data_IF_283637131663
#
_entry.id   IF_283637131663
#
_cell.length_a   1.000
_cell.length_b   1.000
_cell.length_c   1.000
_cell.angle_alpha   90.00
_cell.angle_beta   90.00
_cell.angle_gamma   90.00
#
_symmetry.space_group_name_H-M   'P 1'
#
loop_
_entity.id
_entity.type
_entity.pdbx_description
1 polymer ?
#
# COMPACT_ATOMS: atom_id res chain seq x y z
N UNK A 1 -9.73 10.76 -18.70
CA UNK A 1 -8.38 11.26 -18.23
C UNK A 1 -7.38 10.06 -17.85
N UNK A 2 -6.14 9.92 -17.25
CA UNK A 2 -5.35 8.92 -17.03
C UNK A 2 -5.31 8.65 -15.78
N UNK A 3 -4.84 7.74 -15.28
CA UNK A 3 -4.80 7.19 -13.64
C UNK A 3 -3.60 8.07 -12.97
N UNK A 4 -3.93 8.44 -11.38
CA UNK A 4 -2.82 8.93 -11.02
C UNK A 4 -2.38 7.64 -10.03
N UNK A 5 -1.42 8.23 -8.90
CA UNK A 5 -0.92 7.15 -8.25
C UNK A 5 -1.96 7.10 -7.12
N UNK A 6 -2.34 8.05 -6.17
CA UNK A 6 -3.55 7.50 -5.57
C UNK A 6 -4.77 7.15 -5.91
N UNK A 7 -4.73 6.68 -7.46
CA UNK A 7 -5.82 5.86 -7.69
C UNK A 7 -5.61 4.60 -7.88
N UNK A 8 -3.61 4.37 -8.83
CA UNK A 8 -3.30 3.19 -8.82
C UNK A 8 -3.24 2.17 -7.10
N UNK A 9 -2.65 2.82 -6.35
CA UNK A 9 -2.44 2.56 -5.03
C UNK A 9 -4.08 2.33 -4.29
N UNK A 10 -4.93 2.70 -4.57
CA UNK A 10 -6.85 2.43 -4.18
C UNK A 10 -6.71 1.62 -4.75
N UNK A 11 -6.28 1.13 -6.41
CA UNK A 11 -6.73 0.15 -6.76
C UNK A 11 -5.88 -1.58 -6.55
N UNK A 12 -4.69 -1.17 -6.27
CA UNK A 12 -3.87 -1.87 -5.48
C UNK A 12 -4.55 -2.76 -4.22
N UNK A 13 -4.83 -1.91 -3.47
CA UNK A 13 -5.75 -2.43 -1.99
C UNK A 13 -7.04 -2.41 -1.83
N UNK A 14 -7.49 -1.34 -1.42
CA UNK A 14 -9.03 -1.40 -1.06
C UNK A 14 -9.84 -1.40 -2.03
N UNK A 15 -9.68 -1.00 -3.37
CA UNK A 15 -10.17 -1.50 -4.61
C UNK A 15 -9.84 -2.89 -5.11
N UNK A 16 -8.98 -3.94 -4.91
CA UNK A 16 -8.90 -5.28 -5.00
C UNK A 16 -9.17 -5.72 -3.97
N UNK A 17 -9.62 -5.67 -2.59
CA UNK A 17 -10.42 -5.80 -1.67
C UNK A 17 -11.79 -5.80 -1.99
N UNK A 18 -12.28 -4.81 -2.30
CA UNK A 18 -14.15 -4.31 -3.21
C UNK A 18 -14.25 -5.48 -4.65
N UNK A 19 -13.04 -5.59 -5.18
CA UNK A 19 -13.44 -6.61 -6.62
C UNK A 19 -13.87 -8.02 -6.25
N UNK A 20 -12.96 -8.40 -5.52
CA UNK A 20 -12.86 -9.69 -4.65
C UNK A 20 -13.78 -10.37 -3.66
N UNK A 21 -14.58 -9.22 -3.29
CA UNK A 21 -15.78 -9.61 -2.27
C UNK A 21 -15.40 -9.76 -0.41
N UNK A 22 -14.25 -8.71 -0.37
CA UNK A 22 -13.38 -8.82 0.27
C UNK A 22 -13.45 -7.11 1.24
N UNK A 23 -14.00 -6.67 0.08
CA UNK A 23 -14.01 -4.47 0.96
C UNK A 23 -14.27 -4.85 2.17
N UNK A 24 -15.02 -5.57 3.10
CA UNK A 24 -15.37 -5.28 4.49
C UNK A 24 -14.25 -5.82 5.67
N UNK A 25 -13.23 -6.46 5.03
CA UNK A 25 -12.56 -7.08 5.48
C UNK A 25 -10.91 -7.05 5.29
N UNK A 26 -10.55 -6.29 3.68
CA UNK A 26 -9.06 -6.55 3.63
C UNK A 26 -9.09 -5.03 3.02
N UNK A 27 -7.85 -4.68 2.73
CA UNK A 27 -7.24 -3.42 2.26
C UNK A 27 -7.23 -2.07 2.38
N UNK A 28 -7.53 -2.06 3.53
CA UNK A 28 -7.52 -0.70 4.49
C UNK A 28 -7.39 -1.04 5.95
N UNK A 29 -6.67 0.29 6.83
CA UNK A 29 -5.99 0.32 7.61
C UNK A 29 -7.60 0.91 8.85
N UNK A 30 -8.11 0.01 9.39
CA UNK A 30 -9.72 0.33 9.61
C UNK A 30 -9.79 -0.69 10.51
N UNK A 31 -10.21 -0.64 11.75
CA UNK A 31 -10.89 -1.35 13.11
C UNK A 31 -12.03 -2.21 12.23
N UNK A 32 -11.61 -3.55 12.44
CA UNK A 32 -12.76 -4.83 11.71
C UNK A 32 -11.62 -5.21 10.62
N UNK A 33 -11.23 -4.84 10.23
CA UNK A 33 -10.37 -5.22 9.03
C UNK A 33 -9.27 -5.91 9.26
N UNK A 34 -8.39 -7.06 8.73
CA UNK A 34 -7.48 -8.03 9.01
C UNK A 34 -6.09 -7.01 9.14
N UNK A 35 -5.22 -7.29 10.34
CA UNK A 35 -3.77 -6.69 9.70
C UNK A 35 -2.82 -7.18 8.65
N UNK A 36 -3.46 -7.11 7.31
CA UNK A 36 -2.84 -7.29 6.37
C UNK A 36 -1.61 -5.94 5.94
N UNK A 37 -0.15 -5.96 6.39
CA UNK A 37 0.00 -4.85 5.94
C UNK A 37 1.25 -4.98 6.24
N UNK A 38 2.26 -4.17 4.74
CA UNK A 38 3.08 -4.08 4.12
C UNK A 38 3.91 -2.58 5.24
N UNK A 39 5.41 -2.87 5.66
CA UNK A 39 6.20 -2.01 6.49
C UNK A 39 7.37 -1.78 5.15
N UNK A 40 7.41 0.08 4.81
CA UNK A 40 8.39 -0.05 4.38
C UNK A 40 9.24 0.80 5.17
N UNK A 41 10.98 0.82 5.08
CA UNK A 41 11.43 1.47 5.76
C UNK A 41 11.73 3.10 4.66
N UNK A 42 11.50 3.83 5.07
CA UNK A 42 11.71 5.17 4.89
C UNK A 42 13.11 6.00 4.57
N UNK A 43 13.69 5.25 5.29
CA UNK A 43 15.26 5.96 4.96
C UNK A 43 15.67 5.30 3.63
N UNK A 44 15.25 4.32 2.94
CA UNK A 44 15.87 3.70 1.66
C UNK A 44 15.94 4.32 0.97
N UNK A 45 16.76 4.82 -0.38
CA UNK A 45 17.11 5.62 -1.27
C UNK A 45 15.96 6.34 -2.55
N UNK A 46 14.29 5.11 -2.47
CA UNK A 46 12.85 5.25 -3.21
C UNK A 46 12.62 6.80 -2.19
N UNK A 47 12.76 6.47 -0.87
CA UNK A 47 11.91 7.68 -0.08
C UNK A 47 12.39 8.71 0.56
N UNK A 48 13.63 9.02 0.29
CA UNK A 48 14.33 10.43 0.70
C UNK A 48 15.00 10.88 -0.24
N UNK A 49 14.24 12.04 -0.31
CA UNK A 49 13.36 12.85 0.06
C UNK A 49 11.91 12.22 0.15
N UNK A 50 10.79 12.70 1.15
CA UNK A 50 9.68 12.01 1.39
C UNK A 50 8.82 12.97 0.95
N UNK A 51 8.35 13.16 -0.31
CA UNK A 51 7.69 14.40 -0.43
C UNK A 51 5.90 13.80 -1.01
N UNK A 52 5.61 12.55 -1.81
CA UNK A 52 4.80 12.15 -1.79
C UNK A 52 4.66 10.60 -1.77
N UNK A 53 4.81 10.13 -0.49
CA UNK A 53 4.34 8.48 -0.61
C UNK A 53 3.05 7.87 -1.44
N UNK A 54 2.13 8.14 -2.10
CA UNK A 54 1.96 7.41 -2.74
C UNK A 54 2.34 7.58 -4.42
N UNK A 55 2.87 8.81 -4.80
CA UNK A 55 3.58 8.62 -5.99
C UNK A 55 4.97 7.82 -6.30
N UNK A 56 5.54 8.27 -4.56
CA UNK A 56 6.99 7.06 -4.37
C UNK A 56 6.81 5.87 -4.58
N UNK A 57 5.49 5.62 -3.91
CA UNK A 57 5.28 3.83 -3.96
C UNK A 57 4.96 3.17 -5.05
N UNK A 58 4.14 4.29 -6.18
CA UNK A 58 3.61 3.65 -7.31
C UNK A 58 4.71 3.88 -8.33
N UNK A 59 5.24 4.60 -8.74
CA UNK A 59 6.51 4.58 -9.60
C UNK A 59 8.29 4.88 -8.71
N UNK A 60 8.07 5.10 -7.78
CA UNK A 60 9.45 4.73 -7.54
C UNK A 60 10.18 3.97 -6.34
N UNK A 61 8.83 3.23 -5.93
CA UNK A 61 9.23 1.94 -5.39
C UNK A 61 9.82 0.82 -6.17
N UNK A 62 10.75 -0.31 -5.85
CA UNK A 62 11.08 -1.49 -6.47
C UNK A 62 10.95 -2.93 -5.92
N UNK A 63 10.23 -2.84 -4.59
CA UNK A 63 10.36 -3.83 -3.61
C UNK A 63 11.62 -3.64 -2.76
N UNK A 64 12.73 -3.09 -2.86
CA UNK A 64 14.08 -3.19 -1.69
C UNK A 64 13.94 -2.28 -0.92
N UNK A 65 11.98 -1.37 -0.28
CA UNK A 65 12.05 -0.97 0.78
C UNK A 65 11.45 -1.60 1.86
N UNK A 66 10.87 -2.55 1.22
CA UNK A 66 10.00 -3.65 2.16
C UNK A 66 10.89 -3.95 3.48
N UNK A 67 10.46 -3.35 4.19
CA UNK A 67 10.81 -4.27 5.42
C UNK A 67 10.17 -5.57 6.01
N UNK A 68 9.21 -5.19 5.91
CA UNK A 68 8.59 -6.25 6.72
C UNK A 68 7.15 -6.40 6.15
N UNK A 69 6.47 -8.05 6.90
CA UNK A 69 5.41 -8.24 5.55
C UNK A 69 4.33 -8.89 6.91
N UNK A 70 3.53 -8.10 7.85
CA UNK A 70 2.52 -8.91 8.57
C UNK A 70 1.39 -9.32 7.56
N UNK A 71 0.50 -10.39 7.96
CA UNK A 71 -0.89 -10.83 8.09
C UNK A 71 -1.54 -11.62 8.28
N UNK A 72 -2.44 -10.87 8.52
CA UNK A 72 -3.84 -11.27 9.90
C UNK A 72 -2.94 -11.33 11.05
N UNK A 73 -1.96 -10.03 11.15
CA UNK A 73 -1.79 -9.67 12.49
C UNK A 73 -0.45 -11.16 12.57
N UNK A 74 0.30 -11.41 11.61
CA UNK A 74 1.38 -12.45 12.16
C UNK A 74 2.46 -12.07 10.87
#
# INVERSE_FOLDING_TARGET
AWLGSADALTLATAGGARLLGFGDRLGRLAPGCHADIVFLDLGHLNFVPLNDPANQIVNGEDGGAVDSVMIGGR
#
